data_IF_493181933604
#
_entry.id   IF_493181933604
#
_cell.length_a   1.000
_cell.length_b   1.000
_cell.length_c   1.000
_cell.angle_alpha   90.00
_cell.angle_beta   90.00
_cell.angle_gamma   90.00
#
_symmetry.space_group_name_H-M   'P 1'
#
loop_
_entity.id
_entity.type
_entity.pdbx_description
1 polymer ?
#
# COMPACT_ATOMS: atom_id res chain seq x y z
N UNK A 1 78.66 19.51 38.01
CA UNK A 1 77.59 18.21 38.02
C UNK A 1 76.68 18.76 38.77
N UNK A 2 75.12 19.35 38.25
CA UNK A 2 74.07 19.17 39.21
C UNK A 2 73.54 18.16 38.80
N UNK A 3 72.77 17.61 39.81
CA UNK A 3 71.60 16.12 39.41
C UNK A 3 70.11 16.98 39.18
N UNK A 4 69.80 16.19 38.19
CA UNK A 4 68.46 16.45 37.89
C UNK A 4 67.50 15.42 38.58
N UNK A 5 66.36 15.86 39.27
CA UNK A 5 65.27 14.88 39.90
C UNK A 5 64.28 14.93 38.68
N UNK A 6 63.39 13.61 38.59
CA UNK A 6 62.17 13.95 37.49
C UNK A 6 61.40 14.19 38.21
N UNK A 7 60.30 14.84 37.25
CA UNK A 7 58.86 15.59 37.07
C UNK A 7 58.24 14.60 37.26
N UNK A 8 57.56 14.34 38.63
CA UNK A 8 56.29 13.67 38.50
C UNK A 8 55.56 14.22 37.45
N UNK A 9 54.49 12.45 36.98
CA UNK A 9 53.48 12.73 35.89
C UNK A 9 52.57 13.48 36.60
N UNK A 10 51.65 14.46 36.27
CA UNK A 10 50.44 15.01 37.27
C UNK A 10 49.38 14.35 36.77
N UNK A 11 48.43 14.08 37.59
CA UNK A 11 47.08 13.12 37.39
C UNK A 11 46.29 13.96 36.85
N UNK A 12 46.65 14.83 35.90
CA UNK A 12 45.31 15.47 35.42
C UNK A 12 44.78 15.04 34.36
N UNK A 13 45.34 14.06 34.34
CA UNK A 13 44.66 13.92 32.66
C UNK A 13 43.40 12.33 32.74
N UNK A 14 42.93 11.96 33.44
CA UNK A 14 42.17 11.23 33.48
C UNK A 14 40.69 11.75 33.70
N UNK A 15 40.84 12.79 34.27
CA UNK A 15 39.11 14.08 34.21
C UNK A 15 39.13 14.74 33.58
N UNK A 16 40.05 15.24 32.47
CA UNK A 16 39.69 15.60 31.48
C UNK A 16 38.80 14.91 30.23
N UNK A 17 39.69 13.35 29.94
CA UNK A 17 39.16 12.75 28.84
C UNK A 17 37.77 12.22 29.54
N UNK A 18 37.47 11.77 30.80
CA UNK A 18 35.94 11.16 31.20
C UNK A 18 34.76 12.68 30.61
N UNK A 19 34.96 14.17 31.11
CA UNK A 19 34.43 15.18 30.53
C UNK A 19 34.20 14.97 29.27
N UNK A 20 35.18 15.05 28.30
CA UNK A 20 35.07 15.21 26.70
C UNK A 20 34.39 13.99 26.21
N UNK A 21 34.20 12.92 27.15
CA UNK A 21 33.07 11.90 26.42
C UNK A 21 31.90 12.25 27.41
N UNK A 22 31.61 12.79 28.69
CA UNK A 22 30.07 12.90 28.94
C UNK A 22 29.98 14.16 27.92
N UNK A 23 30.33 15.04 27.41
CA UNK A 23 30.26 16.01 26.67
C UNK A 23 29.85 15.12 25.26
N UNK A 24 30.94 14.53 24.48
CA UNK A 24 29.88 14.19 23.24
C UNK A 24 29.38 12.73 22.82
N UNK A 25 28.84 12.30 24.70
CA UNK A 25 26.96 11.87 24.60
C UNK A 25 26.11 12.31 24.94
N UNK A 26 26.18 13.60 25.40
CA UNK A 26 25.33 14.29 26.23
C UNK A 26 24.57 15.07 23.85
N UNK A 27 26.07 15.26 23.33
CA UNK A 27 25.86 16.04 22.29
C UNK A 27 25.15 14.80 21.50
N UNK A 28 25.20 13.77 21.54
CA UNK A 28 24.58 12.27 20.73
C UNK A 28 23.59 12.45 20.91
N UNK A 29 23.28 12.38 22.20
CA UNK A 29 21.86 12.17 22.54
C UNK A 29 20.78 13.38 22.34
N UNK A 30 20.95 14.65 22.61
CA UNK A 30 20.24 15.66 22.58
C UNK A 30 20.09 15.56 20.96
N UNK A 31 21.50 15.60 19.61
CA UNK A 31 21.69 15.64 18.46
C UNK A 31 20.56 14.53 18.05
N UNK A 32 20.70 13.12 18.60
CA UNK A 32 19.60 12.29 18.18
C UNK A 32 17.79 12.64 18.47
N UNK A 33 17.84 13.03 19.81
CA UNK A 33 15.99 13.65 19.96
C UNK A 33 15.95 14.72 19.40
N UNK A 34 16.84 15.30 18.91
CA UNK A 34 16.44 16.56 17.98
C UNK A 34 16.25 16.07 16.35
N UNK A 35 17.17 15.40 15.86
CA UNK A 35 16.57 14.52 14.71
C UNK A 35 15.46 13.95 14.62
N UNK A 36 15.34 12.80 15.66
CA UNK A 36 13.95 12.03 15.84
C UNK A 36 12.90 13.00 16.20
N UNK A 37 12.89 14.20 16.77
CA UNK A 37 11.75 15.25 16.96
C UNK A 37 11.43 15.57 15.74
N UNK A 38 12.88 16.01 14.69
CA UNK A 38 12.50 16.41 13.68
C UNK A 38 11.57 15.73 12.61
N UNK A 39 12.24 14.52 12.62
CA UNK A 39 11.19 13.58 11.50
C UNK A 39 9.94 13.07 12.23
N UNK A 40 9.64 12.73 13.61
CA UNK A 40 8.25 12.98 13.88
C UNK A 40 7.74 14.39 13.67
N UNK A 41 8.14 15.85 13.79
CA UNK A 41 7.90 16.88 13.59
C UNK A 41 7.36 16.70 11.72
N UNK A 42 8.19 16.14 10.88
CA UNK A 42 7.84 16.22 9.63
C UNK A 42 6.79 15.33 8.89
N UNK A 43 6.41 14.34 9.63
CA UNK A 43 5.14 13.61 9.32
C UNK A 43 3.93 14.47 10.23
N UNK A 44 4.41 15.44 10.83
CA UNK A 44 3.14 15.85 11.53
C UNK A 44 2.56 17.16 11.06
N UNK A 45 3.63 18.41 10.11
CA UNK A 45 4.21 18.95 9.46
C UNK A 45 3.71 19.08 7.91
N UNK A 46 3.45 17.86 7.16
CA UNK A 46 3.14 17.93 5.86
C UNK A 46 2.00 17.29 5.90
N UNK A 47 0.88 18.37 6.61
CA UNK A 47 -0.47 17.84 6.16
C UNK A 47 -1.09 18.83 5.13
N UNK A 48 -0.06 19.00 4.12
CA UNK A 48 -0.32 19.79 2.88
C UNK A 48 -0.49 19.84 1.75
N UNK A 49 -0.34 18.48 1.58
CA UNK A 49 -0.41 18.27 -0.03
C UNK A 49 -1.68 18.20 -0.77
N UNK A 50 -2.13 18.93 -1.27
CA UNK A 50 -3.34 18.73 -2.07
C UNK A 50 -4.39 17.24 -2.51
N UNK A 51 -3.30 16.74 -2.69
CA UNK A 51 -3.47 15.28 -3.24
C UNK A 51 -3.83 14.16 -1.88
N UNK A 52 -3.44 14.14 -0.94
CA UNK A 52 -4.09 13.80 0.38
C UNK A 52 -5.24 14.52 1.00
N UNK A 53 -6.34 13.86 0.86
CA UNK A 53 -8.01 14.71 1.18
C UNK A 53 -8.01 14.41 3.06
N UNK A 54 -8.60 15.84 3.21
CA UNK A 54 -8.60 16.42 4.84
C UNK A 54 -9.42 15.46 5.72
N UNK A 55 -8.68 14.03 5.52
CA UNK A 55 -9.41 13.10 7.14
C UNK A 55 -10.15 12.33 6.42
N UNK A 56 -10.64 11.91 5.61
CA UNK A 56 -12.29 10.47 5.31
C UNK A 56 -11.71 10.17 4.33
N UNK A 57 -11.81 8.65 3.97
CA UNK A 57 -12.30 8.59 2.86
C UNK A 57 -13.28 8.66 2.01
N UNK A 58 -13.31 8.63 0.81
CA UNK A 58 -14.19 9.15 -0.26
C UNK A 58 -15.94 8.38 -0.38
N UNK A 59 -17.04 9.04 0.87
CA UNK A 59 -18.02 8.42 0.83
C UNK A 59 -19.31 9.35 0.38
N UNK A 60 -18.99 10.06 -0.22
CA UNK A 60 -19.95 11.14 -0.93
C UNK A 60 -20.83 10.91 -2.25
N UNK A 61 -21.76 9.95 -2.37
CA UNK A 61 -22.51 9.28 -2.92
C UNK A 61 -23.70 10.26 -3.62
N UNK A 62 -23.99 11.53 -3.67
CA UNK A 62 -24.60 12.41 -4.12
C UNK A 62 -24.23 12.70 -5.49
N UNK A 63 -23.23 12.31 -5.87
CA UNK A 63 -23.23 12.76 -7.49
C UNK A 63 -22.78 11.52 -7.79
N UNK A 64 -23.03 10.24 -7.86
CA UNK A 64 -22.45 8.56 -7.86
C UNK A 64 -23.72 8.34 -8.56
N UNK A 65 -24.19 7.52 -9.55
CA UNK A 65 -25.03 6.78 -10.59
C UNK A 65 -25.07 5.21 -9.70
N UNK A 66 -26.20 4.61 -9.58
CA UNK A 66 -26.15 3.58 -8.91
C UNK A 66 -26.02 2.38 -10.44
N UNK A 67 -25.30 1.41 -10.12
CA UNK A 67 -25.48 0.63 -11.54
C UNK A 67 -24.91 -0.93 -11.30
N UNK A 68 -25.70 -1.65 -11.38
CA UNK A 68 -25.58 -3.28 -11.22
C UNK A 68 -24.28 -3.50 -12.23
N UNK A 69 -23.68 -4.59 -12.14
CA UNK A 69 -23.05 -5.60 -13.54
C UNK A 69 -24.66 -6.38 -13.92
N UNK A 70 -24.54 -6.13 -15.52
CA UNK A 70 -25.04 -7.28 -16.40
C UNK A 70 -24.59 -8.66 -16.56
N UNK A 71 -23.66 -8.91 -16.32
CA UNK A 71 -22.96 -9.93 -15.77
C UNK A 71 -22.92 -10.65 -14.96
N UNK A 72 -22.47 -11.68 -14.60
CA UNK A 72 -22.97 -12.82 -13.38
C UNK A 72 -21.72 -14.33 -13.46
N UNK A 73 -21.34 -14.83 -12.55
CA UNK A 73 -20.94 -15.62 -12.72
C UNK A 73 -19.45 -15.57 -12.70
N UNK A 74 -18.73 -16.75 -13.51
CA UNK A 74 -17.51 -16.62 -14.24
C UNK A 74 -17.60 -15.44 -14.84
N UNK A 75 -18.48 -14.86 -15.82
CA UNK A 75 -18.10 -14.03 -16.42
C UNK A 75 -17.74 -12.09 -15.87
N UNK A 76 -18.27 -12.06 -14.70
CA UNK A 76 -18.06 -11.15 -13.86
C UNK A 76 -17.28 -11.24 -13.04
N UNK A 77 -16.03 -10.17 -13.32
CA UNK A 77 -14.81 -10.07 -12.72
C UNK A 77 -14.98 -9.68 -11.20
N UNK A 78 -14.60 -9.99 -9.81
CA UNK A 78 -14.85 -9.23 -8.67
C UNK A 78 -13.87 -9.00 -7.63
N UNK A 79 -13.10 -8.08 -7.51
CA UNK A 79 -11.61 -7.60 -6.87
C UNK A 79 -11.89 -6.71 -6.16
N UNK A 80 -11.18 -7.09 -4.62
CA UNK A 80 -11.05 -5.94 -4.08
C UNK A 80 -8.97 -5.44 -3.67
N UNK A 81 -9.38 -4.14 -4.13
CA UNK A 81 -8.22 -3.72 -3.90
C UNK A 81 -7.62 -3.06 -2.63
N UNK A 82 -6.17 -3.54 -1.76
CA UNK A 82 -5.53 -3.56 -0.74
C UNK A 82 -4.24 -2.78 -0.66
N UNK A 83 -4.14 -2.39 0.27
CA UNK A 83 -2.34 -2.00 0.40
C UNK A 83 -1.81 -0.74 0.87
N UNK A 84 -1.59 -0.08 0.19
CA UNK A 84 -1.17 1.77 0.35
C UNK A 84 -1.33 2.57 -0.57
N UNK A 85 -0.59 3.47 -0.52
CA UNK A 85 -0.95 5.16 -1.57
C UNK A 85 -1.45 3.98 -3.24
N UNK A 86 -0.64 3.32 -3.45
CA UNK A 86 -0.85 2.74 -4.93
C UNK A 86 -2.22 2.36 -5.35
N UNK A 87 -2.52 1.29 -4.12
CA UNK A 87 -3.70 0.59 -4.11
C UNK A 87 -4.98 1.80 -3.43
N UNK A 88 -4.11 3.09 -3.60
CA UNK A 88 -5.76 3.86 -2.80
C UNK A 88 -6.06 4.53 -3.67
N UNK A 89 -5.26 4.35 -5.03
CA UNK A 89 -5.68 6.01 -5.77
C UNK A 89 -4.82 6.86 -5.50
N UNK A 90 -3.75 7.36 -5.47
CA UNK A 90 -2.89 8.55 -5.01
C UNK A 90 -2.10 8.50 -6.22
N UNK A 91 -2.34 8.11 -7.89
CA UNK A 91 -2.02 8.86 -9.28
C UNK A 91 -2.09 9.99 -9.49
N UNK A 92 -1.76 10.43 -10.57
CA UNK A 92 -1.62 11.90 -11.38
C UNK A 92 -2.56 11.25 -12.56
N UNK A 93 -3.20 12.52 -12.86
CA UNK A 93 -3.76 12.91 -14.06
C UNK A 93 -4.94 12.74 -14.25
N UNK A 94 -6.32 12.93 -14.86
CA UNK A 94 -7.32 13.01 -15.01
C UNK A 94 -7.74 11.82 -15.46
N UNK A 95 -9.31 11.46 -15.14
CA UNK A 95 -9.55 9.86 -15.03
C UNK A 95 -9.39 8.96 -16.76
N UNK A 96 -8.65 8.25 -17.25
CA UNK A 96 -8.25 7.52 -18.27
C UNK A 96 -9.26 7.73 -18.80
N UNK A 97 -9.53 7.98 -20.46
CA UNK A 97 -10.52 7.54 -21.63
C UNK A 97 -10.41 6.26 -21.86
N UNK A 98 -10.82 4.87 -21.25
CA UNK A 98 -10.62 3.23 -21.36
C UNK A 98 -11.62 3.16 -22.56
N UNK A 99 -11.75 2.29 -22.96
CA UNK A 99 -13.18 1.46 -24.31
C UNK A 99 -14.03 1.08 -24.00
N UNK A 100 -13.67 0.33 -22.26
CA UNK A 100 -14.91 -0.76 -21.50
C UNK A 100 -14.88 -0.12 -20.55
N UNK A 101 -15.14 1.67 -20.40
CA UNK A 101 -15.63 2.41 -18.90
C UNK A 101 -16.74 2.04 -18.81
N UNK A 102 -17.65 1.79 -19.06
CA UNK A 102 -18.80 1.51 -18.61
C UNK A 102 -19.61 0.06 -18.61
N UNK A 103 -18.50 -0.87 -18.41
CA UNK A 103 -18.76 -2.16 -18.31
C UNK A 103 -17.66 -1.89 -16.53
N UNK A 104 -17.06 -1.29 -16.11
CA UNK A 104 -16.38 -1.40 -14.64
C UNK A 104 -16.90 -0.06 -13.61
N UNK A 105 -17.09 -0.93 -12.32
CA UNK A 105 -18.01 -0.68 -11.45
C UNK A 105 -17.29 -0.43 -10.19
N UNK A 106 -17.93 0.70 -9.35
CA UNK A 106 -17.39 0.15 -8.11
C UNK A 106 -18.43 0.05 -7.13
N UNK A 107 -17.72 -1.09 -6.37
CA UNK A 107 -18.38 -1.40 -5.11
C UNK A 107 -18.54 -0.60 -3.69
N UNK A 108 -18.65 -0.36 -3.31
CA UNK A 108 -18.50 0.74 -1.95
C UNK A 108 -19.70 0.09 -0.56
N UNK A 109 -18.75 -0.50 0.21
CA UNK A 109 -19.47 -1.18 1.47
C UNK A 109 -19.72 -0.27 2.74
N UNK A 110 -20.01 1.16 2.14
CA UNK A 110 -20.44 2.18 3.29
C UNK A 110 -21.99 1.71 3.74
N UNK A 111 -22.94 2.92 3.87
CA UNK A 111 -23.91 2.35 3.91
C UNK A 111 -24.79 1.83 3.84
N UNK A 112 -25.24 1.09 2.46
CA UNK A 112 -26.14 -0.05 2.01
C UNK A 112 -25.24 -0.26 1.07
N UNK A 113 -24.06 -1.06 0.97
CA UNK A 113 -23.24 -1.87 0.19
C UNK A 113 -23.83 -1.86 -1.30
N UNK A 114 -23.49 -0.91 -1.77
CA UNK A 114 -24.13 -0.43 -3.18
C UNK A 114 -23.08 -0.60 -4.23
N UNK A 115 -23.78 -0.55 -5.12
CA UNK A 115 -22.29 -0.83 -7.19
C UNK A 115 -22.89 0.42 -7.73
N UNK A 116 -21.73 1.10 -7.97
CA UNK A 116 -21.63 2.10 -8.87
C UNK A 116 -21.05 2.34 -9.86
N UNK A 117 -21.59 3.13 -11.22
CA UNK A 117 -20.49 3.41 -12.03
C UNK A 117 -19.47 3.87 -11.50
N UNK A 118 -18.51 3.55 -12.44
CA UNK A 118 -17.13 3.36 -11.56
C UNK A 118 -16.79 5.09 -12.31
N UNK A 119 -15.93 5.90 -11.35
CA UNK A 119 -15.62 7.40 -11.23
C UNK A 119 -14.31 7.46 -10.24
N UNK A 120 -13.85 8.28 -10.58
CA UNK A 120 -12.47 8.90 -9.82
C UNK A 120 -12.92 10.10 -8.98
N UNK A 121 -13.15 10.56 -7.96
CA UNK A 121 -11.96 9.79 -6.75
C UNK A 121 -12.89 8.74 -7.22
N UNK A 122 -12.20 7.22 -6.58
CA UNK A 122 -13.07 6.12 -6.17
C UNK A 122 -13.95 6.47 -4.59
N UNK A 123 -15.35 5.65 -4.60
CA UNK A 123 -15.52 5.72 -3.43
C UNK A 123 -14.52 4.64 -2.95
N UNK A 124 -14.74 4.68 -1.35
CA UNK A 124 -13.63 4.33 -0.14
C UNK A 124 -12.05 4.50 -0.29
N UNK A 125 -12.16 4.98 -1.54
CA UNK A 125 -10.64 5.31 -1.46
C UNK A 125 -10.05 6.87 -0.37
N UNK A 126 -8.23 6.84 0.42
CA UNK A 126 -8.68 7.97 0.71
C UNK A 126 -7.93 8.79 -0.10
N UNK A 127 -7.39 8.83 -1.42
CA UNK A 127 -6.43 9.33 -2.13
C UNK A 127 -7.66 9.85 -3.49
N UNK A 128 -7.68 10.96 -3.58
CA UNK A 128 -8.30 11.99 -4.58
C UNK A 128 -7.79 11.71 -5.98
N UNK A 129 -7.12 11.34 -6.32
CA UNK A 129 -6.20 11.01 -7.78
C UNK A 129 -6.63 9.96 -8.74
N UNK A 130 -6.08 9.52 -9.52
CA UNK A 130 -6.18 8.05 -10.57
C UNK A 130 -6.04 7.29 -9.92
N UNK A 131 -6.90 6.22 -10.11
CA UNK A 131 -6.84 4.42 -9.94
C UNK A 131 -6.45 4.03 -10.78
N UNK A 132 -5.94 2.57 -10.23
CA UNK A 132 -4.98 2.11 -11.08
C UNK A 132 -6.68 0.98 -11.96
N UNK A 133 -7.69 0.28 -11.32
CA UNK A 133 -8.43 0.03 -11.58
C UNK A 133 -9.43 0.18 -12.89
N UNK A 134 -9.27 1.31 -13.05
CA UNK A 134 -10.06 1.26 -14.91
C UNK A 134 -8.95 1.00 -15.84
N UNK A 135 -7.77 0.89 -15.66
CA UNK A 135 -7.19 0.51 -16.42
C UNK A 135 -7.03 -1.35 -16.77
N UNK A 136 -7.22 -1.65 -15.38
CA UNK A 136 -6.90 -2.77 -14.88
C UNK A 136 -8.00 -3.56 -15.69
N UNK A 137 -9.19 -3.15 -15.17
CA UNK A 137 -10.93 -3.89 -15.53
C UNK A 137 -10.68 -3.83 -17.05
N UNK A 138 -10.34 -2.31 -18.24
CA UNK A 138 -10.23 -2.69 -19.28
C UNK A 138 -9.64 -3.50 -19.60
N UNK A 139 -8.13 -4.20 -19.01
CA UNK A 139 -7.21 -4.69 -20.02
C UNK A 139 -7.90 -6.37 -19.97
N UNK A 140 -8.97 -6.57 -18.76
CA UNK A 140 -8.89 -7.90 -18.56
C UNK A 140 -10.34 -7.74 -19.14
N UNK A 141 -11.65 -6.96 -19.66
CA UNK A 141 -12.25 -7.33 -20.38
C UNK A 141 -11.89 -7.43 -21.88
N UNK A 142 -10.81 -6.62 -22.23
CA UNK A 142 -9.99 -6.69 -23.84
C UNK A 142 -9.56 -8.17 -23.66
N UNK A 143 -8.88 -8.92 -22.76
CA UNK A 143 -8.77 -10.01 -22.96
C UNK A 143 -9.46 -11.14 -23.24
N UNK A 144 -10.76 -10.66 -22.74
CA UNK A 144 -11.68 -11.81 -22.87
C UNK A 144 -11.88 -12.21 -21.35
N UNK A 145 -11.18 -12.15 -20.68
CA UNK A 145 -11.02 -12.87 -19.11
C UNK A 145 -13.14 -12.75 -18.40
N UNK A 146 -13.15 -11.63 -18.27
CA UNK A 146 -14.85 -11.01 -18.04
C UNK A 146 -15.23 -10.05 -18.87
N UNK A 147 -16.45 -10.28 -18.93
CA UNK A 147 -17.64 -9.24 -19.53
C UNK A 147 -17.74 -8.18 -19.08
N UNK A 148 -17.79 -7.93 -17.78
CA UNK A 148 -17.79 -7.04 -16.53
C UNK A 148 -16.73 -7.23 -15.71
N UNK A 149 -16.23 -5.92 -14.91
CA UNK A 149 -15.13 -6.15 -13.21
C UNK A 149 -15.94 -5.27 -12.54
N UNK A 150 -16.40 -5.59 -11.35
CA UNK A 150 -16.40 -4.97 -10.33
C UNK A 150 -15.10 -4.64 -8.96
N UNK A 151 -14.98 -3.43 -8.98
CA UNK A 151 -13.89 -3.29 -7.93
C UNK A 151 -13.90 -2.68 -6.73
N UNK A 152 -13.61 -2.86 -5.49
CA UNK A 152 -13.13 -1.43 -4.33
C UNK A 152 -11.83 -1.80 -4.36
N UNK A 153 -11.69 -0.61 -2.93
CA UNK A 153 -10.66 -0.45 -2.46
C UNK A 153 -10.61 0.36 -1.27
N UNK A 154 -9.62 -0.58 -0.25
CA UNK A 154 -9.56 -0.41 1.04
C UNK A 154 -8.22 0.06 1.18
N UNK A 155 -7.06 0.90 0.11
CA UNK A 155 -5.82 1.07 0.45
C UNK A 155 -5.63 2.66 1.85
N UNK A 156 -4.58 2.63 2.42
CA UNK A 156 -4.17 3.29 3.31
C UNK A 156 -2.88 4.09 3.03
N UNK A 157 -2.74 5.38 2.20
CA UNK A 157 -1.81 6.27 1.71
C UNK A 157 -0.85 5.68 3.14
N UNK A 158 0.93 5.87 2.90
CA UNK A 158 1.41 6.11 4.18
C UNK A 158 1.90 5.01 5.04
N UNK A 159 1.06 4.12 4.82
CA UNK A 159 0.46 3.12 6.15
C UNK A 159 1.92 1.95 5.55
N UNK A 160 2.83 1.43 6.48
CA UNK A 160 3.33 0.12 6.49
C UNK A 160 2.66 -1.11 6.70
N UNK A 161 3.12 -2.39 6.37
CA UNK A 161 1.94 -3.32 6.56
C UNK A 161 1.78 -3.56 8.16
N UNK A 162 2.67 -3.46 8.99
CA UNK A 162 1.78 -3.74 10.47
C UNK A 162 1.17 -3.14 11.00
N UNK A 163 1.02 -1.72 9.92
CA UNK A 163 -0.24 -0.92 10.31
C UNK A 163 -2.06 -1.41 9.99
N UNK A 164 -1.93 -2.09 8.98
CA UNK A 164 -3.45 -2.43 8.66
C UNK A 164 -3.21 -4.11 8.32
N UNK A 165 -2.29 -4.78 8.84
CA UNK A 165 -2.49 -6.29 9.20
C UNK A 165 -3.15 -6.66 9.40
N UNK A 166 -4.13 -5.58 10.80
CA UNK A 166 -5.49 -6.01 11.51
C UNK A 166 -4.77 -5.89 13.01
N UNK A 167 -3.41 -6.01 13.36
CA UNK A 167 -3.18 -6.11 14.91
C UNK A 167 -2.81 -4.85 15.48
N UNK A 168 -3.26 -3.66 14.98
CA UNK A 168 -3.23 -2.62 15.45
C UNK A 168 -4.71 -1.64 15.57
N UNK A 169 -5.00 -1.63 16.79
CA UNK A 169 -6.28 -1.47 17.04
C UNK A 169 -6.77 0.18 16.95
N UNK A 170 -5.45 1.06 17.37
CA UNK A 170 -5.07 1.99 16.74
C UNK A 170 -5.57 2.46 15.62
N UNK A 171 -4.91 1.47 14.54
CA UNK A 171 -5.69 1.71 12.86
C UNK A 171 -6.43 0.54 12.42
N UNK A 172 -7.83 0.75 12.50
CA UNK A 172 -9.19 0.59 11.95
C UNK A 172 -9.29 0.02 10.66
N UNK A 173 -7.75 0.03 9.71
CA UNK A 173 -7.82 0.13 8.04
C UNK A 173 -8.29 -1.64 7.74
N UNK A 174 -7.88 -2.08 8.44
CA UNK A 174 -7.92 -3.98 8.19
C UNK A 174 -9.82 -3.90 8.25
N UNK A 175 -10.31 -2.93 9.14
CA UNK A 175 -11.76 -3.39 8.96
C UNK A 175 -13.00 -3.31 7.73
N UNK A 176 -12.02 -1.73 6.56
CA UNK A 176 -12.47 -2.00 5.58
C UNK A 176 -12.57 -2.79 4.45
N UNK A 177 -11.69 -3.80 4.32
CA UNK A 177 -11.26 -4.83 3.20
C UNK A 177 -11.94 -5.44 4.04
N UNK A 178 -12.57 -5.77 5.09
CA UNK A 178 -13.13 -6.92 5.47
C UNK A 178 -14.76 -6.81 5.30
N UNK A 179 -15.16 -5.13 5.63
CA UNK A 179 -16.48 -4.87 4.89
C UNK A 179 -16.62 -4.87 3.72
N UNK A 180 -15.91 -4.76 2.55
CA UNK A 180 -15.48 -4.62 1.31
C UNK A 180 -15.75 -6.54 0.87
N UNK A 181 -14.76 -6.50 1.62
CA UNK A 181 -15.19 -8.39 1.06
C UNK A 181 -16.50 -9.23 1.15
N UNK A 182 -16.52 -9.07 2.58
CA UNK A 182 -17.81 -9.54 2.98
C UNK A 182 -18.89 -9.33 2.20
N UNK A 183 -19.10 -7.81 1.72
CA UNK A 183 -19.94 -7.57 0.94
C UNK A 183 -20.33 -7.58 -0.38
N UNK A 184 -19.25 -7.74 -0.61
CA UNK A 184 -18.60 -8.01 -2.62
C UNK A 184 -19.28 -9.59 -1.93
N UNK A 185 -18.78 -10.24 -1.19
CA UNK A 185 -19.31 -11.96 -1.28
C UNK A 185 -20.53 -12.32 -0.71
N UNK A 186 -20.66 -11.45 -0.46
CA UNK A 186 -22.52 -11.51 0.23
C UNK A 186 -23.74 -11.26 -0.96
N UNK A 187 -22.81 -10.31 -2.04
CA UNK A 187 -24.04 -9.88 -3.22
C UNK A 187 -23.74 -10.71 -4.69
N UNK A 188 -22.46 -10.70 -4.55
CA UNK A 188 -22.18 -11.05 -6.03
C UNK A 188 -21.50 -13.25 -6.11
N UNK A 189 -21.61 -13.73 -4.50
CA UNK A 189 -21.26 -15.27 -4.12
C UNK A 189 -19.90 -15.22 -4.03
N UNK A 190 -19.09 -14.09 -4.67
CA UNK A 190 -17.74 -14.76 -4.69
C UNK A 190 -16.64 -12.99 -4.78
N UNK A 191 -15.19 -13.12 -4.31
CA UNK A 191 -14.54 -12.41 -4.44
C UNK A 191 -13.45 -13.26 -5.33
N UNK A 192 -13.05 -12.48 -6.51
CA UNK A 192 -11.54 -13.39 -7.31
C UNK A 192 -10.36 -13.23 -6.92
N UNK A 193 -10.19 -12.44 -6.56
CA UNK A 193 -8.94 -11.85 -5.42
C UNK A 193 -9.07 -10.84 -4.88
N UNK A 194 -7.98 -10.73 -4.22
CA UNK A 194 -7.40 -9.46 -3.77
C UNK A 194 -6.38 -8.64 -3.97
N UNK A 195 -6.42 -7.76 -4.55
CA UNK A 195 -5.46 -7.17 -5.32
C UNK A 195 -4.25 -6.13 -4.20
N UNK A 196 -3.30 -6.79 -3.88
CA UNK A 196 -2.57 -6.19 -2.91
C UNK A 196 -1.08 -5.56 -3.43
N UNK A 197 -1.24 -4.07 -2.79
CA UNK A 197 -0.50 -3.52 -3.40
C UNK A 197 0.46 -2.46 -2.57
N UNK A 198 1.34 -3.30 -2.03
CA UNK A 198 1.63 -2.81 -0.06
C UNK A 198 3.33 -3.13 -0.35
N UNK A 199 4.41 -2.06 0.28
CA UNK A 199 5.55 -2.43 0.72
C UNK A 199 6.61 -1.09 0.70
N UNK A 200 5.97 -0.40 0.33
CA UNK A 200 7.09 1.20 -0.16
C UNK A 200 7.37 1.68 1.19
N UNK A 201 6.45 1.54 1.89
CA UNK A 201 6.47 2.53 3.25
C UNK A 201 7.39 1.37 4.34
N UNK A 202 7.56 -0.03 3.82
CA UNK A 202 8.11 -0.98 4.14
C UNK A 202 9.46 -1.26 4.04
N UNK A 203 10.43 -0.03 2.93
CA UNK A 203 11.62 -0.53 2.76
C UNK A 203 12.68 -0.31 3.70
N UNK A 204 13.65 -1.66 3.67
CA UNK A 204 14.33 -1.70 4.65
C UNK A 204 14.12 -2.58 6.20
N UNK A 205 12.93 -3.20 6.18
CA UNK A 205 12.09 -3.65 7.08
C UNK A 205 11.88 -4.88 6.61
N UNK A 206 12.15 -5.92 5.36
CA UNK A 206 12.29 -7.00 5.03
C UNK A 206 11.93 -8.02 6.24
N UNK A 207 12.48 -8.48 7.23
CA UNK A 207 12.03 -9.41 8.17
C UNK A 207 10.74 -8.87 8.87
N UNK A 208 10.74 -7.80 9.27
CA UNK A 208 9.42 -7.04 9.58
C UNK A 208 7.91 -7.33 8.77
N UNK A 209 8.16 -7.11 7.92
CA UNK A 209 7.73 -7.65 6.92
C UNK A 209 6.65 -8.89 6.52
N UNK A 210 7.63 -9.96 6.66
CA UNK A 210 6.71 -11.76 6.45
C UNK A 210 6.20 -11.42 7.84
N UNK A 211 6.69 -11.31 8.84
CA UNK A 211 6.13 -11.14 10.08
C UNK A 211 4.36 -10.56 9.91
N UNK A 212 4.54 -9.52 9.51
CA UNK A 212 2.98 -8.83 9.48
C UNK A 212 2.56 -9.50 8.35
N UNK A 213 2.96 -9.79 7.10
CA UNK A 213 1.95 -10.48 6.47
C UNK A 213 1.54 -11.68 6.81
N UNK A 214 2.17 -12.80 7.73
CA UNK A 214 1.64 -13.84 8.52
C UNK A 214 0.44 -13.46 9.69
N UNK A 215 0.71 -12.42 10.37
CA UNK A 215 -0.36 -11.73 10.87
C UNK A 215 -1.60 -10.95 9.78
N UNK A 216 -1.27 -10.05 8.56
CA UNK A 216 -2.42 -10.11 7.76
C UNK A 216 -3.26 -11.49 7.24
N UNK A 217 -2.68 -12.60 7.00
CA UNK A 217 -3.30 -13.85 6.92
C UNK A 217 -3.98 -14.29 8.11
N UNK A 218 -3.37 -14.45 9.40
CA UNK A 218 -4.25 -14.78 10.51
C UNK A 218 -5.10 -14.12 10.65
N UNK A 219 -5.25 -13.01 10.48
CA UNK A 219 -6.42 -11.98 11.26
C UNK A 219 -7.31 -11.71 9.78
N UNK A 220 -7.37 -12.46 8.78
CA UNK A 220 -8.19 -12.56 7.19
C UNK A 220 -8.44 -13.72 7.90
N UNK A 221 -7.90 -14.73 8.20
CA UNK A 221 -8.48 -16.45 8.38
C UNK A 221 -9.38 -16.07 9.75
N UNK A 222 -9.33 -15.19 10.94
CA UNK A 222 -10.08 -14.91 11.66
C UNK A 222 -11.10 -14.23 11.87
N UNK A 223 -11.73 -13.36 10.70
CA UNK A 223 -12.86 -13.06 9.85
C UNK A 223 -13.24 -13.93 9.11
N UNK A 224 -13.16 -14.90 9.35
CA UNK A 224 -13.78 -16.18 8.21
C UNK A 224 -13.39 -16.12 6.37
N UNK A 225 -12.40 -15.19 6.47
CA UNK A 225 -11.94 -14.83 5.39
C UNK A 225 -10.57 -15.71 5.10
N UNK A 226 -11.29 -17.07 4.07
CA UNK A 226 -10.16 -18.47 3.86
C UNK A 226 -9.79 -17.85 2.14
N UNK A 227 -8.50 -17.52 1.93
CA UNK A 227 -7.89 -17.05 0.57
C UNK A 227 -7.51 -18.16 -0.03
N UNK A 228 -7.83 -18.54 -1.47
CA UNK A 228 -7.27 -19.75 -2.15
C UNK A 228 -8.53 -20.79 -1.63
N UNK A 229 -9.27 -21.06 -0.70
CA UNK A 229 -9.84 -21.86 -0.31
C UNK A 229 -11.29 -21.62 0.04
N UNK A 230 -12.54 -22.77 -0.33
CA UNK A 230 -13.96 -22.95 -0.42
C UNK A 230 -14.33 -22.42 -1.31
N UNK A 231 -15.73 -22.52 -1.55
CA UNK A 231 -16.93 -21.57 -2.82
C UNK A 231 -16.43 -19.96 -2.52
N UNK A 232 -16.01 -19.51 -3.38
CA UNK A 232 -16.10 -18.09 -3.58
C UNK A 232 -15.31 -17.35 -3.05
N UNK A 233 -14.34 -18.00 -2.66
CA UNK A 233 -12.77 -17.37 -1.89
C UNK A 233 -11.47 -16.97 -3.13
N UNK A 234 -11.71 -16.11 -3.30
CA UNK A 234 -10.55 -15.71 -3.98
C UNK A 234 -9.01 -15.83 -3.92
N UNK A 235 -7.85 -15.42 -4.83
CA UNK A 235 -6.65 -15.39 -3.86
C UNK A 235 -5.99 -14.24 -3.54
N UNK A 236 -4.98 -13.72 -2.93
CA UNK A 236 -4.28 -13.08 -2.62
C UNK A 236 -2.85 -12.55 -3.54
N UNK A 237 -3.16 -11.20 -4.74
CA UNK A 237 -1.93 -11.46 -5.49
C UNK A 237 -1.14 -9.93 -4.96
N UNK A 238 -0.15 -10.44 -4.54
CA UNK A 238 1.08 -10.00 -3.66
C UNK A 238 2.05 -9.33 -4.05
N UNK A 239 2.02 -8.58 -4.90
CA UNK A 239 2.72 -7.54 -5.88
C UNK A 239 3.86 -7.13 -5.06
N UNK A 240 5.07 -6.99 -5.75
CA UNK A 240 6.58 -6.49 -5.30
C UNK A 240 6.90 -5.24 -5.62
N UNK A 241 6.58 -4.13 -4.82
CA UNK A 241 6.37 -2.92 -4.63
C UNK A 241 7.46 -2.42 -3.42
N UNK A 242 8.43 -1.96 -3.69
CA UNK A 242 9.72 -1.83 -2.69
C UNK A 242 9.91 0.00 -2.72
N UNK A 243 10.39 0.37 -3.56
CA UNK A 243 10.76 1.96 -4.07
C UNK A 243 9.56 2.96 -4.61
N UNK A 244 9.82 4.24 -3.08
CA UNK A 244 9.03 5.12 -3.31
C UNK A 244 10.45 5.93 -2.64
N UNK A 245 9.51 7.73 -3.73
CA UNK A 245 10.55 8.62 -3.79
C UNK A 245 11.93 8.77 -3.91
N UNK A 246 12.74 8.72 -3.11
CA UNK A 246 14.51 8.67 -3.04
C UNK A 246 14.70 7.62 -2.66
N UNK A 247 14.10 6.34 -1.93
CA UNK A 247 14.54 5.44 -1.78
C UNK A 247 14.78 4.33 -3.09
N UNK A 248 15.76 3.77 -3.13
CA UNK A 248 16.02 2.39 -3.98
C UNK A 248 15.66 1.42 -4.03
N UNK A 249 15.12 0.68 -5.13
CA UNK A 249 14.64 -0.87 -4.97
C UNK A 249 15.38 -1.72 -3.76
N UNK A 250 14.58 -2.16 -2.54
CA UNK A 250 15.37 -3.01 -1.48
C UNK A 250 14.91 -4.25 -2.13
N UNK A 251 16.10 -4.84 -2.36
CA UNK A 251 16.02 -6.39 -3.01
C UNK A 251 15.84 -7.72 -1.86
N UNK A 252 16.06 -7.17 -0.52
CA UNK A 252 15.36 -8.16 0.07
C UNK A 252 13.99 -7.79 0.48
N UNK A 253 13.45 -7.14 0.54
CA UNK A 253 12.12 -6.91 0.56
C UNK A 253 11.58 -7.69 -0.52
N UNK A 254 11.95 -7.50 -1.51
CA UNK A 254 11.43 -7.83 -2.79
C UNK A 254 11.64 -9.07 -3.36
N UNK A 255 12.71 -9.98 -2.57
CA UNK A 255 12.53 -11.36 -2.38
C UNK A 255 11.74 -11.73 -1.37
N UNK A 256 11.38 -11.19 -0.30
CA UNK A 256 10.60 -11.30 0.83
C UNK A 256 9.56 -11.47 0.57
N UNK A 257 8.67 -10.56 -0.28
CA UNK A 257 7.71 -10.03 -1.54
C UNK A 257 6.88 -11.19 -2.19
N UNK A 258 8.34 -11.68 -3.02
CA UNK A 258 8.17 -12.73 -3.80
C UNK A 258 7.80 -14.43 -3.25
N UNK A 259 8.98 -14.56 -2.16
CA UNK A 259 8.64 -15.93 -1.33
C UNK A 259 7.00 -15.62 -0.57
N UNK A 260 6.36 -14.72 -0.93
CA UNK A 260 4.94 -14.81 -0.03
C UNK A 260 3.66 -15.73 -1.14
N UNK A 261 4.55 -15.81 -2.36
CA UNK A 261 3.47 -16.70 -3.28
C UNK A 261 3.86 -18.44 -2.59
N UNK A 262 4.77 -18.92 -2.19
CA UNK A 262 4.32 -19.93 -1.09
C UNK A 262 3.75 -20.28 -0.51
N UNK A 263 3.19 -19.36 0.78
CA UNK A 263 2.11 -19.42 1.24
C UNK A 263 0.90 -19.92 0.75
N UNK A 264 -0.09 -20.50 1.65
CA UNK A 264 -1.65 -20.84 0.61
C UNK A 264 -2.26 -19.95 0.45
N UNK A 265 -2.74 -19.98 -0.71
CA UNK A 265 -3.62 -18.82 -1.30
C UNK A 265 -3.19 -17.69 -1.39
N UNK A 266 -2.05 -17.35 -1.51
CA UNK A 266 -1.25 -16.11 -1.76
C UNK A 266 -0.52 -16.71 -3.31
N UNK A 267 -0.83 -15.49 -4.17
CA UNK A 267 -0.05 -16.25 -5.78
C UNK A 267 0.78 -14.51 -5.61
N UNK A 268 1.90 -14.72 -6.78
CA UNK A 268 2.98 -13.66 -7.35
C UNK A 268 2.15 -12.04 -7.89
N UNK A 269 1.71 -11.40 -6.86
CA UNK A 269 1.24 -10.49 -7.94
C UNK A 269 2.22 -9.69 -8.90
N UNK A 270 2.02 -8.28 -9.40
CA UNK A 270 3.00 -8.01 -10.09
C UNK A 270 4.30 -7.17 -9.81
N UNK A 271 5.27 -6.82 -10.31
CA UNK A 271 6.83 -6.21 -9.25
C UNK A 271 6.32 -5.11 -10.03
N UNK A 272 5.90 -3.73 -9.58
CA UNK A 272 6.12 -2.93 -9.80
C UNK A 272 7.33 -2.02 -9.80
N UNK A 273 8.03 -2.64 -9.18
CA UNK A 273 9.38 -2.13 -9.32
C UNK A 273 10.55 -2.02 -10.61
N UNK A 274 10.03 -2.40 -11.22
CA UNK A 274 10.16 -2.49 -12.37
C UNK A 274 10.10 -1.54 -13.17
N UNK A 275 8.70 -0.99 -13.43
CA UNK A 275 7.90 0.33 -13.58
C UNK A 275 9.33 2.04 -13.52
N UNK A 276 8.92 2.55 -14.81
CA UNK A 276 10.39 3.41 -15.06
C UNK A 276 10.28 4.57 -13.75
N UNK A 277 12.01 5.23 -13.15
CA UNK A 277 11.40 6.01 -11.97
C UNK A 277 11.57 7.86 -12.69
N UNK A 278 11.11 7.77 -14.09
CA UNK A 278 11.39 8.80 -15.01
C UNK A 278 9.89 9.23 -14.21
N UNK A 279 9.99 10.61 -14.31
CA UNK A 279 8.84 11.59 -14.16
C UNK A 279 7.54 11.26 -14.75
N UNK A 280 7.47 10.61 -16.06
CA UNK A 280 6.67 10.45 -16.72
C UNK A 280 5.87 9.05 -16.56
N UNK A 281 6.42 8.12 -15.53
CA UNK A 281 5.84 6.89 -15.16
C UNK A 281 5.58 7.48 -13.73
N UNK A 282 6.20 8.16 -12.87
CA UNK A 282 5.99 8.07 -11.76
C UNK A 282 6.61 9.86 -11.39
N UNK A 283 5.14 10.21 -11.06
CA UNK A 283 4.86 11.95 -11.18
C UNK A 283 5.18 12.52 -9.19
N UNK A 284 5.69 11.62 -8.92
CA UNK A 284 6.65 12.17 -7.69
C UNK A 284 7.89 11.24 -7.47
N UNK A 285 8.45 10.59 -8.00
CA UNK A 285 9.13 9.28 -7.72
C UNK A 285 8.80 8.49 -6.80
N UNK A 286 7.48 8.20 -6.67
CA UNK A 286 6.50 7.13 -5.95
C UNK A 286 5.33 6.57 -6.19
N UNK A 287 4.43 7.68 -7.03
CA UNK A 287 3.03 7.34 -7.34
C UNK A 287 2.96 6.88 -8.95
N UNK A 288 2.16 6.75 -9.46
CA UNK A 288 2.05 6.56 -10.84
C UNK A 288 1.22 7.42 -11.52
N UNK A 289 1.75 7.62 -12.58
CA UNK A 289 1.20 8.58 -13.56
C UNK A 289 -0.21 7.68 -14.36
N UNK A 290 -0.36 8.83 -15.29
CA UNK A 290 -1.13 7.99 -16.43
C UNK A 290 -0.32 6.45 -17.05
N UNK A 291 1.12 7.04 -17.59
CA UNK A 291 1.87 6.11 -18.38
C UNK A 291 2.46 5.14 -17.63
N UNK A 292 2.38 5.11 -16.20
CA UNK A 292 2.75 4.14 -15.04
C UNK A 292 1.61 3.58 -14.95
N UNK A 293 0.47 4.02 -14.55
CA UNK A 293 -0.96 3.15 -14.70
C UNK A 293 -0.99 2.17 -15.88
N UNK A 294 -0.62 2.65 -17.29
CA UNK A 294 -0.55 1.80 -18.20
C UNK A 294 0.42 0.31 -17.86
N UNK A 295 1.26 0.80 -17.69
CA UNK A 295 2.79 -0.63 -17.61
C UNK A 295 1.96 -1.30 -15.78
N UNK A 296 1.58 -0.65 -14.95
CA UNK A 296 1.19 -1.65 -13.96
C UNK A 296 -0.17 -2.24 -14.23
N UNK A 297 -1.60 -2.01 -15.35
CA UNK A 297 -2.42 -2.74 -15.74
C UNK A 297 -2.20 -3.47 -16.37
N UNK A 298 -0.77 -3.49 -17.46
CA UNK A 298 -0.39 -4.90 -17.97
C UNK A 298 0.32 -6.15 -16.82
N UNK A 299 0.94 -5.62 -16.05
CA UNK A 299 1.52 -6.32 -15.21
C UNK A 299 0.67 -6.85 -14.14
N UNK A 300 -0.53 -6.44 -13.82
CA UNK A 300 -1.60 -7.06 -13.01
C UNK A 300 -2.14 -7.95 -14.42
N UNK A 301 -2.04 -7.54 -15.35
CA UNK A 301 -3.31 -8.74 -16.63
C UNK A 301 -2.04 -9.45 -16.48
N UNK A 302 -1.21 -9.97 -16.75
CA UNK A 302 0.11 -10.97 -16.44
C UNK A 302 -0.18 -12.04 -15.82
N UNK A 303 -0.66 -11.50 -14.47
CA UNK A 303 -0.96 -12.36 -12.83
C UNK A 303 -1.99 -12.49 -12.96
N UNK A 304 -3.05 -11.83 -13.56
CA UNK A 304 -4.53 -12.71 -13.73
C UNK A 304 -4.83 -13.69 -14.74
N UNK A 305 -4.17 -13.82 -15.58
CA UNK A 305 -4.40 -14.69 -16.66
C UNK A 305 -3.60 -15.88 -16.80
#
# INVERSE_FOLDING_TARGET
MPSVTPRGEGEGGKGWRKRVLIAIAVVLLVGGLTVACLYAFTDVLNPFNPLFGTGSRFDDIASRSVKEPGASGDRLGVFAGYGQSNSDCCGSGPNPEVEHADKIFNFFAGANETTFEYKEPMLGAFCAGSCPYLKIGNELIDAGLYDEVVFSTSGMPGASLSKINGDDPAFPYFAFLIESYKGMLSKYGKVDGILFHQGESDNGMSAAYEASFDSFLENLAGEGIVVGGGAGGGKIYASRTTRCGHLEIDSALSAVQLALADKDGVEEGPNTDTVSVDFEYRYDSCHFSQLGWDEVADLWLEKLT
#
